data_IF_129716646543
#
_entry.id   IF_129716646543
#
_cell.length_a   1.000
_cell.length_b   1.000
_cell.length_c   1.000
_cell.angle_alpha   90.00
_cell.angle_beta   90.00
_cell.angle_gamma   90.00
#
_symmetry.space_group_name_H-M   'P 1'
#
loop_
_entity.id
_entity.type
_entity.pdbx_description
1 polymer ?
#
# COMPACT_ATOMS: atom_id res chain seq x y z
N UNK A 1 -27.15 -10.66 -11.81
CA UNK A 1 -26.61 -10.74 -10.42
C UNK A 1 -24.85 -10.69 -10.26
N UNK A 2 -24.58 -11.91 -10.72
CA UNK A 2 -23.16 -12.50 -10.62
C UNK A 2 -22.25 -11.25 -11.19
N UNK A 3 -22.31 -10.75 -12.69
CA UNK A 3 -21.43 -10.14 -13.16
C UNK A 3 -21.56 -8.91 -12.59
N UNK A 4 -22.33 -8.08 -11.81
CA UNK A 4 -22.60 -6.98 -11.12
C UNK A 4 -21.45 -7.40 -9.94
N UNK A 5 -21.39 -8.11 -9.08
CA UNK A 5 -20.87 -8.10 -8.09
C UNK A 5 -19.17 -8.21 -8.28
N UNK A 6 -18.97 -9.12 -9.36
CA UNK A 6 -17.62 -9.48 -9.61
C UNK A 6 -16.91 -8.11 -10.34
N UNK A 7 -17.34 -7.36 -11.03
CA UNK A 7 -17.18 -5.92 -12.14
C UNK A 7 -16.78 -5.04 -10.14
N UNK A 8 -17.72 -5.13 -9.24
CA UNK A 8 -17.44 -4.70 -8.00
C UNK A 8 -16.50 -4.83 -7.31
N UNK A 9 -16.39 -6.00 -7.23
CA UNK A 9 -15.29 -6.75 -6.74
C UNK A 9 -13.76 -6.28 -7.27
N UNK A 10 -13.69 -6.36 -8.69
CA UNK A 10 -12.37 -6.17 -9.16
C UNK A 10 -12.24 -4.72 -9.25
N UNK A 11 -13.53 -3.89 -9.63
CA UNK A 11 -13.19 -2.48 -9.60
C UNK A 11 -12.75 -2.05 -8.19
N UNK A 12 -13.19 -2.37 -7.00
CA UNK A 12 -12.71 -1.67 -5.23
C UNK A 12 -11.21 -2.68 -5.47
N UNK A 13 -11.18 -3.59 -5.63
CA UNK A 13 -9.96 -3.95 -5.52
C UNK A 13 -8.77 -3.34 -6.65
N UNK A 14 -9.20 -3.06 -7.54
CA UNK A 14 -8.22 -1.96 -8.19
C UNK A 14 -7.69 -1.02 -7.88
N UNK A 15 -9.01 -0.41 -7.52
CA UNK A 15 -8.88 1.15 -6.62
C UNK A 15 -7.87 1.55 -5.31
N UNK A 16 -8.41 0.31 -4.78
CA UNK A 16 -7.32 0.11 -2.96
C UNK A 16 -6.13 -0.34 -3.90
N UNK A 17 -6.16 -1.06 -4.47
CA UNK A 17 -4.80 -1.46 -5.20
C UNK A 17 -3.82 -0.01 -5.72
N UNK A 18 -4.60 0.95 -6.93
CA UNK A 18 -3.76 1.99 -7.26
C UNK A 18 -3.36 2.86 -6.09
N UNK A 19 -4.45 3.24 -5.02
CA UNK A 19 -3.72 3.96 -4.14
C UNK A 19 -2.68 3.51 -3.26
N UNK A 20 -2.45 2.35 -2.87
CA UNK A 20 -1.23 1.35 -2.12
C UNK A 20 0.16 1.87 -3.19
N UNK A 21 0.09 2.19 -4.16
CA UNK A 21 0.78 2.43 -5.50
C UNK A 21 1.71 3.47 -5.06
N UNK A 22 0.37 4.36 -5.43
CA UNK A 22 0.55 5.66 -5.94
C UNK A 22 1.23 6.80 -3.96
N UNK A 23 0.29 5.81 -3.19
CA UNK A 23 1.50 6.35 -1.72
C UNK A 23 2.77 5.78 -2.00
N UNK A 24 2.90 4.27 -2.40
CA UNK A 24 4.27 3.73 -2.37
C UNK A 24 5.19 4.53 -3.16
N UNK A 25 4.72 5.30 -4.35
CA UNK A 25 5.67 6.18 -5.35
C UNK A 25 5.69 7.49 -4.53
N UNK A 26 4.85 8.01 -4.05
CA UNK A 26 4.96 9.48 -3.10
C UNK A 26 5.75 9.43 -2.16
N UNK A 27 6.10 7.57 -1.19
CA UNK A 27 7.02 7.66 0.10
C UNK A 27 8.23 7.80 -0.69
N UNK A 28 8.43 6.96 -1.96
CA UNK A 28 9.90 6.29 -2.22
C UNK A 28 10.16 8.43 -2.80
N UNK A 29 9.33 9.01 -3.71
CA UNK A 29 9.85 10.35 -4.03
C UNK A 29 9.66 11.08 -2.82
N UNK A 30 9.55 11.59 -1.78
CA UNK A 30 9.66 12.16 -0.67
C UNK A 30 10.70 12.78 -0.47
N UNK A 31 11.72 11.92 0.32
CA UNK A 31 12.94 12.33 1.00
C UNK A 31 13.69 12.38 -0.28
N UNK A 32 13.47 12.67 -1.95
CA UNK A 32 14.05 13.69 -2.82
C UNK A 32 13.75 14.96 -3.31
N UNK A 33 12.43 15.11 -3.02
CA UNK A 33 11.77 16.13 -3.16
C UNK A 33 12.03 16.93 -1.37
N UNK A 34 12.04 16.52 -0.42
CA UNK A 34 12.41 17.45 0.74
C UNK A 34 13.84 17.84 1.05
N UNK A 35 14.60 17.01 0.13
CA UNK A 35 16.12 16.82 0.67
C UNK A 35 16.81 17.20 -1.32
N UNK A 36 16.67 18.49 -1.73
CA UNK A 36 17.13 18.03 -3.51
C UNK A 36 18.54 18.45 -3.83
N UNK A 37 19.37 19.51 -2.56
CA UNK A 37 20.82 19.35 -2.41
C UNK A 37 21.37 18.29 -2.72
N UNK A 38 20.98 17.03 -1.58
CA UNK A 38 21.78 15.78 -1.30
C UNK A 38 21.29 14.92 -2.71
N UNK A 39 20.21 15.46 -3.22
CA UNK A 39 19.92 14.58 -4.26
C UNK A 39 20.64 14.43 -5.55
N UNK A 40 20.90 16.11 -5.88
CA UNK A 40 21.50 16.78 -7.04
C UNK A 40 23.15 16.52 -6.81
N UNK A 41 23.56 16.64 -5.54
CA UNK A 41 25.01 15.94 -5.14
C UNK A 41 25.57 14.70 -5.75
N UNK A 42 24.46 13.62 -4.97
CA UNK A 42 24.52 12.18 -5.75
C UNK A 42 24.10 12.14 -6.81
N UNK A 43 23.29 12.92 -7.91
CA UNK A 43 22.80 12.56 -9.22
C UNK A 43 24.40 13.46 -10.10
N UNK A 44 24.87 14.40 -9.54
CA UNK A 44 26.04 14.69 -10.27
C UNK A 44 27.51 13.75 -10.01
N UNK A 45 27.45 12.81 -8.89
CA UNK A 45 28.47 11.84 -8.75
C UNK A 45 28.23 10.79 -10.00
N UNK A 46 27.02 10.74 -10.08
CA UNK A 46 26.95 9.25 -10.60
C UNK A 46 26.79 9.58 -12.23
N UNK A 47 26.99 11.19 -12.48
CA UNK A 47 27.10 10.91 -14.17
C UNK A 47 27.83 12.58 -14.32
N UNK A 48 28.66 12.34 -14.37
CA UNK A 48 29.48 13.61 -14.48
C UNK A 48 29.19 14.45 -16.05
N UNK A 49 28.53 13.56 -17.49
CA UNK A 49 28.45 13.69 -18.61
C UNK A 49 27.04 13.83 -18.58
N UNK A 50 26.59 14.58 -19.58
CA UNK A 50 25.24 14.70 -20.22
C UNK A 50 24.21 13.60 -20.82
N UNK A 51 24.76 12.95 -21.35
CA UNK A 51 24.59 11.50 -21.45
C UNK A 51 24.37 10.88 -20.29
N UNK A 52 25.29 10.61 -19.92
CA UNK A 52 24.98 9.93 -18.48
C UNK A 52 24.21 10.45 -17.41
N UNK A 53 23.98 11.62 -17.58
CA UNK A 53 22.56 12.07 -16.72
C UNK A 53 21.24 12.16 -17.48
N UNK A 54 21.07 11.65 -19.06
CA UNK A 54 20.13 11.43 -19.41
C UNK A 54 19.81 10.09 -19.23
N UNK A 55 20.86 9.26 -19.04
CA UNK A 55 20.96 7.53 -18.74
C UNK A 55 20.28 7.86 -17.50
N UNK A 56 20.61 8.20 -16.53
CA UNK A 56 20.21 7.73 -15.19
C UNK A 56 19.20 8.72 -15.24
N UNK A 57 18.55 9.27 -15.58
CA UNK A 57 16.81 9.93 -15.46
C UNK A 57 15.99 8.54 -16.12
N UNK A 58 16.31 8.54 -17.07
CA UNK A 58 15.85 7.20 -17.73
C UNK A 58 15.61 6.07 -16.81
N UNK A 59 16.84 5.45 -16.48
CA UNK A 59 16.72 4.26 -15.36
C UNK A 59 15.88 4.32 -14.27
N UNK A 60 16.15 5.94 -13.44
CA UNK A 60 15.20 6.23 -12.52
C UNK A 60 13.47 5.97 -13.15
N UNK A 61 13.16 6.86 -14.12
CA UNK A 61 11.66 6.65 -14.39
C UNK A 61 12.00 4.97 -14.95
N UNK A 62 12.39 4.07 -15.19
CA UNK A 62 12.42 3.42 -15.56
C UNK A 62 12.16 1.92 -14.69
N UNK A 63 12.76 2.65 -13.24
CA UNK A 63 12.77 1.58 -11.68
C UNK A 63 11.28 2.62 -10.68
N UNK A 64 11.15 3.30 -11.56
CA UNK A 64 9.76 4.05 -10.78
C UNK A 64 8.38 3.22 -9.93
N UNK A 65 8.35 2.50 -11.05
CA UNK A 65 7.36 1.32 -11.21
C UNK A 65 7.30 0.36 -10.17
N UNK A 66 9.05 0.01 -10.01
CA UNK A 66 9.68 -0.75 -8.71
C UNK A 66 10.12 -0.32 -7.38
N UNK A 67 10.10 1.05 -7.73
CA UNK A 67 10.23 1.75 -5.90
C UNK A 67 8.91 1.95 -5.49
N UNK A 68 7.43 2.47 -6.65
CA UNK A 68 6.49 2.24 -5.93
C UNK A 68 5.80 1.12 -5.63
N UNK A 69 5.79 -0.62 -5.85
CA UNK A 69 5.91 -1.50 -5.39
C UNK A 69 6.26 -1.69 -3.75
N UNK A 70 7.65 -1.33 -4.13
CA UNK A 70 8.86 -1.25 -2.55
C UNK A 70 8.30 -0.45 -1.42
N UNK A 71 7.81 0.58 -2.12
CA UNK A 71 6.96 1.77 -0.71
C UNK A 71 5.79 1.29 -0.31
N UNK A 72 5.41 0.88 -1.49
CA UNK A 72 4.04 -0.17 -0.78
C UNK A 72 4.13 -1.07 0.20
N UNK A 73 5.17 -2.04 -0.24
CA UNK A 73 5.54 -3.18 0.77
C UNK A 73 5.65 -2.76 1.81
N UNK A 74 6.90 -0.85 1.99
CA UNK A 74 7.25 -1.02 3.35
C UNK A 74 5.57 0.19 4.08
N UNK A 75 5.28 0.85 3.49
CA UNK A 75 4.11 1.21 4.09
C UNK A 75 3.15 0.16 4.75
N UNK A 76 2.98 -1.38 4.68
CA UNK A 76 2.22 -2.33 4.84
C UNK A 76 2.59 -2.71 6.33
N UNK A 77 4.22 -2.34 6.38
CA UNK A 77 4.58 -2.92 7.86
C UNK A 77 5.33 -4.47 7.84
N UNK A 78 5.66 -5.32 6.59
CA UNK A 78 6.49 -6.45 6.75
C UNK A 78 7.80 -5.70 6.78
N UNK A 79 8.23 -4.51 6.48
CA UNK A 79 9.74 -4.18 6.10
C UNK A 79 10.51 -4.73 5.17
N UNK A 80 11.86 -4.43 5.30
CA UNK A 80 13.14 -4.81 4.35
C UNK A 80 13.73 -5.45 5.51
N UNK A 81 14.15 -7.17 5.05
CA UNK A 81 15.86 -7.14 5.76
C UNK A 81 16.87 -6.88 4.88
N UNK A 82 17.73 -5.88 5.36
CA UNK A 82 18.74 -5.52 5.42
C UNK A 82 19.71 -7.19 5.65
N UNK A 83 20.71 -6.85 4.47
CA UNK A 83 22.52 -7.87 4.83
C UNK A 83 22.07 -8.29 6.30
N UNK A 84 22.52 -9.44 7.03
CA UNK A 84 22.66 -9.88 8.07
C UNK A 84 21.49 -10.10 8.77
N UNK A 85 20.28 -10.14 8.70
CA UNK A 85 19.05 -10.78 9.95
C UNK A 85 18.54 -9.51 10.08
N UNK A 86 18.35 -7.78 9.94
CA UNK A 86 17.93 -6.78 10.69
C UNK A 86 16.95 -6.35 9.50
N UNK A 87 15.96 -6.85 10.50
CA UNK A 87 14.31 -5.85 9.73
C UNK A 87 14.28 -4.72 10.08
N UNK A 88 14.01 -4.09 8.93
CA UNK A 88 13.89 -2.45 9.36
C UNK A 88 11.75 -2.64 8.58
N UNK A 89 11.20 -2.18 9.74
CA UNK A 89 9.98 -1.95 9.64
C UNK A 89 9.35 -0.53 10.26
N UNK A 90 8.82 -0.38 9.37
CA UNK A 90 7.85 0.65 10.17
C UNK A 90 7.36 0.89 11.28
N UNK A 91 6.86 -0.25 11.65
CA UNK A 91 6.46 -0.22 13.39
C UNK A 91 7.25 -1.11 14.28
N UNK A 92 8.61 -0.67 13.96
CA UNK A 92 9.82 -1.30 15.09
C UNK A 92 10.62 -2.13 13.81
N UNK A 93 12.08 -2.10 14.82
CA UNK A 93 13.37 -2.76 14.50
C UNK A 93 12.91 -3.89 15.09
N UNK A 94 13.17 -5.17 14.79
CA UNK A 94 13.64 -6.24 15.59
C UNK A 94 14.92 -6.64 15.49
N UNK A 95 15.26 -5.78 16.60
CA UNK A 95 17.11 -6.30 16.43
C UNK A 95 16.81 -7.65 17.36
N UNK A 96 17.82 -8.58 16.60
CA UNK A 96 18.15 -9.71 16.76
C UNK A 96 19.46 -9.29 17.72
N UNK A 97 19.34 -10.23 18.86
CA UNK A 97 19.99 -9.54 20.46
C UNK A 97 21.92 -9.57 19.53
N UNK A 98 22.28 -8.51 19.70
CA UNK A 98 24.13 -8.12 19.11
C UNK A 98 24.95 -9.62 19.73
N UNK A 99 25.30 -10.02 18.70
CA UNK A 99 26.32 -10.90 19.01
C UNK A 99 27.71 -9.62 20.14
N UNK A 100 28.16 -10.29 20.71
CA UNK A 100 29.28 -9.27 21.89
C UNK A 100 30.13 -8.95 20.70
N UNK A 101 29.98 -7.94 20.22
CA UNK A 101 31.48 -7.70 19.57
C UNK A 101 30.96 -7.02 17.76
N UNK A 102 29.91 -7.11 17.34
CA UNK A 102 29.46 -6.21 15.96
C UNK A 102 29.56 -4.96 16.03
N UNK A 103 30.63 -4.31 14.91
CA UNK A 103 30.89 -3.32 14.82
C UNK A 103 29.52 -2.08 14.99
N UNK A 104 29.09 -1.56 16.00
CA UNK A 104 27.76 -0.34 15.85
C UNK A 104 28.26 0.41 14.71
N UNK A 105 27.42 0.40 13.61
CA UNK A 105 26.91 1.08 12.25
C UNK A 105 26.30 1.99 12.96
N UNK A 106 26.91 3.23 12.31
CA UNK A 106 26.53 4.54 12.66
C UNK A 106 25.25 5.20 12.04
N UNK A 107 24.76 4.01 11.42
CA UNK A 107 23.31 4.38 10.38
C UNK A 107 22.10 3.62 10.94
N UNK A 108 21.60 3.82 12.00
CA UNK A 108 20.47 3.91 12.94
C UNK A 108 19.87 5.34 12.63
N UNK A 109 18.87 5.29 12.14
CA UNK A 109 18.38 7.12 12.33
C UNK A 109 17.88 6.78 13.78
N UNK A 110 18.12 7.98 14.54
CA UNK A 110 18.10 8.11 15.63
C UNK A 110 16.42 8.46 15.82
N UNK A 111 16.03 8.79 15.08
CA UNK A 111 14.32 9.33 15.02
C UNK A 111 13.67 8.10 15.01
N UNK A 112 13.94 7.31 16.37
CA UNK A 112 12.52 6.79 16.65
C UNK A 112 11.07 7.30 16.20
N UNK A 113 10.53 6.26 16.50
CA UNK A 113 8.88 6.50 16.85
C UNK A 113 8.55 7.81 17.23
N UNK A 114 8.08 8.88 15.82
CA UNK A 114 7.24 9.99 15.78
C UNK A 114 7.47 10.75 14.86
N UNK A 115 8.63 10.37 13.72
CA UNK A 115 8.76 10.93 12.27
C UNK A 115 7.45 10.98 11.46
N UNK A 116 6.99 12.70 11.25
CA UNK A 116 5.87 12.57 10.26
C UNK A 116 6.00 11.22 9.06
N UNK A 117 6.96 10.93 9.26
CA UNK A 117 7.22 10.11 7.90
C UNK A 117 6.69 9.03 8.21
N UNK A 118 7.13 8.24 9.90
CA UNK A 118 6.21 7.43 10.74
C UNK A 118 4.92 6.95 9.97
N UNK A 119 4.26 8.58 10.17
CA UNK A 119 2.75 8.51 10.20
C UNK A 119 2.07 8.42 8.92
N UNK A 120 2.86 9.05 7.99
CA UNK A 120 2.82 8.79 6.57
C UNK A 120 2.59 7.56 6.36
N UNK A 121 3.46 6.94 6.47
CA UNK A 121 3.28 5.29 6.47
C UNK A 121 2.09 4.46 6.81
N UNK A 122 1.58 4.97 8.06
CA UNK A 122 0.22 4.04 8.41
C UNK A 122 -0.78 4.81 7.41
N UNK A 123 -0.76 5.80 7.37
CA UNK A 123 -2.14 6.37 6.16
C UNK A 123 -2.11 6.20 4.79
N UNK A 124 -1.28 5.32 4.07
CA UNK A 124 -1.42 5.26 2.55
C UNK A 124 -2.14 3.26 3.35
N UNK A 125 -2.11 2.48 3.96
CA UNK A 125 -2.81 1.87 3.71
C UNK A 125 -4.29 1.60 4.68
N UNK A 126 -4.18 2.72 5.11
CA UNK A 126 -5.70 3.40 5.96
C UNK A 126 -6.28 3.63 4.49
N UNK A 127 -6.27 4.72 4.20
CA UNK A 127 -6.48 5.54 2.54
C UNK A 127 -7.06 4.48 1.59
N UNK A 128 -6.21 3.20 1.23
CA UNK A 128 -6.40 2.08 0.49
C UNK A 128 -7.43 1.37 0.53
N UNK A 129 -7.60 1.10 2.26
CA UNK A 129 -8.68 0.36 2.79
C UNK A 129 -10.13 0.90 2.99
N UNK A 130 -9.69 2.32 2.97
CA UNK A 130 -10.81 3.73 2.83
C UNK A 130 -11.61 3.13 1.18
N UNK A 131 -10.80 3.58 0.27
CA UNK A 131 -11.19 3.73 -0.87
C UNK A 131 -11.63 2.30 -1.31
N UNK A 132 -10.86 1.54 -0.85
CA UNK A 132 -11.56 0.15 -1.14
C UNK A 132 -13.43 -0.05 -0.74
N UNK A 133 -13.60 0.16 0.52
CA UNK A 133 -14.74 0.27 1.39
C UNK A 133 -15.95 1.23 0.55
N UNK A 134 -15.07 2.21 0.52
CA UNK A 134 -16.24 3.09 -0.44
C UNK A 134 -16.88 3.07 -1.55
N UNK A 135 -15.56 2.57 -2.83
CA UNK A 135 -15.98 1.48 -3.92
C UNK A 135 -17.12 0.89 -3.57
N UNK A 136 -16.86 -0.19 -2.85
CA UNK A 136 -17.81 -1.66 -2.38
C UNK A 136 -19.34 -0.60 -2.17
N UNK A 137 -18.94 0.01 -0.52
CA UNK A 137 -20.04 0.37 -0.53
C UNK A 137 -21.05 1.49 -1.77
N UNK A 138 -20.58 1.98 -2.79
CA UNK A 138 -21.43 2.32 -3.95
C UNK A 138 -22.02 1.62 -4.85
N UNK A 139 -21.32 0.01 -4.54
CA UNK A 139 -21.84 -0.98 -5.48
C UNK A 139 -23.29 -1.53 -4.76
N UNK A 140 -23.09 -2.01 -2.94
CA UNK A 140 -23.70 -2.57 -2.40
C UNK A 140 -25.12 -0.90 -1.99
N UNK A 141 -25.09 0.05 -1.79
CA UNK A 141 -26.15 0.61 -1.91
C UNK A 141 -26.06 1.76 -2.93
N UNK A 142 -26.57 2.05 -3.90
CA UNK A 142 -26.36 2.90 -5.22
C UNK A 142 -27.26 3.99 -4.62
N UNK A 143 -26.91 4.87 -5.12
CA UNK A 143 -27.67 6.32 -4.43
C UNK A 143 -28.88 6.61 -5.30
N UNK A 144 -29.22 5.94 -6.74
CA UNK A 144 -30.47 6.09 -7.47
C UNK A 144 -30.99 4.39 -7.76
N UNK A 145 -30.84 3.63 -6.74
CA UNK A 145 -31.61 2.48 -7.03
C UNK A 145 -32.54 2.28 -5.73
N UNK A 146 -33.35 1.75 -6.33
CA UNK A 146 -34.60 1.16 -4.97
C UNK A 146 -33.67 0.58 -3.59
N UNK A 147 -34.90 0.80 -2.51
CA UNK A 147 -34.21 0.18 -1.37
C UNK A 147 -33.92 -1.35 -1.27
N UNK A 148 -35.09 -1.54 -2.17
CA UNK A 148 -34.72 -3.58 -2.25
C UNK A 148 -33.67 -4.32 -2.66
N UNK A 149 -33.22 -3.38 -3.85
CA UNK A 149 -31.83 -3.49 -4.87
C UNK A 149 -30.39 -3.39 -3.80
N UNK A 150 -30.82 -2.65 -2.31
CA UNK A 150 -29.99 -3.00 -1.54
C UNK A 150 -29.20 -4.12 -1.09
N UNK A 151 -27.89 -4.43 -1.44
CA UNK A 151 -27.53 -6.07 -1.20
C UNK A 151 -27.56 -5.73 0.53
N UNK A 152 -28.25 -7.40 1.01
CA UNK A 152 -27.91 -7.57 2.75
C UNK A 152 -26.66 -7.67 3.17
N UNK A 153 -26.48 -7.81 4.09
CA UNK A 153 -25.10 -7.50 5.07
C UNK A 153 -23.82 -8.65 4.69
N UNK A 154 -24.41 -9.83 4.80
CA UNK A 154 -23.36 -11.23 4.25
C UNK A 154 -23.03 -10.86 2.70
N UNK A 155 -23.34 -10.20 1.89
CA UNK A 155 -23.69 -9.99 0.87
C UNK A 155 -22.64 -9.18 0.50
N UNK A 156 -22.34 -7.84 1.65
CA UNK A 156 -21.50 -6.33 1.39
C UNK A 156 -20.34 -7.73 2.02
N UNK A 157 -20.41 -8.20 2.80
CA UNK A 157 -19.04 -8.82 3.85
C UNK A 157 -18.50 -9.78 2.54
N UNK A 158 -19.52 -10.37 1.65
CA UNK A 158 -18.74 -11.22 1.03
C UNK A 158 -18.06 -10.34 -0.12
N UNK A 159 -18.03 -9.45 -0.61
CA UNK A 159 -17.85 -8.27 -1.40
C UNK A 159 -16.47 -7.62 -1.08
N UNK A 160 -16.46 -7.41 -0.40
CA UNK A 160 -15.37 -6.56 0.62
C UNK A 160 -13.92 -7.48 0.75
N UNK A 161 -14.65 -8.62 1.44
CA UNK A 161 -13.42 -10.13 1.73
C UNK A 161 -12.72 -10.44 -0.02
N UNK A 162 -13.59 -10.12 -0.56
CA UNK A 162 -13.16 -10.43 -1.89
C UNK A 162 -12.31 -9.77 -3.11
N UNK A 163 -13.01 -8.53 -2.35
CA UNK A 163 -11.75 -7.46 -2.67
C UNK A 163 -10.41 -7.37 -2.42
N UNK A 164 -10.30 -7.52 -1.00
CA UNK A 164 -9.63 -7.34 -0.37
C UNK A 164 -8.37 -8.85 -0.43
N UNK A 165 -9.21 -9.77 -0.71
CA UNK A 165 -8.18 -10.75 -1.33
C UNK A 165 -7.93 -10.83 -2.37
N UNK A 166 -8.45 -10.47 -3.44
CA UNK A 166 -7.71 -9.78 -5.03
C UNK A 166 -7.06 -8.70 -4.94
N UNK A 167 -7.44 -7.54 -4.02
CA UNK A 167 -5.98 -6.51 -4.02
C UNK A 167 -4.48 -7.20 -2.83
N UNK A 168 -4.77 -8.30 -2.20
CA UNK A 168 -3.83 -8.53 -1.75
C UNK A 168 -2.82 -9.85 -2.89
N UNK A 169 -3.75 -10.48 -3.25
CA UNK A 169 -3.35 -11.28 -4.47
C UNK A 169 -2.51 -10.67 -5.80
N UNK A 170 -3.17 -9.11 -6.00
CA UNK A 170 -2.86 -8.59 -6.82
C UNK A 170 -1.01 -8.18 -6.28
N UNK A 171 -1.22 -7.65 -5.20
CA UNK A 171 -0.27 -6.74 -4.79
C UNK A 171 1.07 -7.59 -4.21
N UNK A 172 0.94 -8.98 -4.18
CA UNK A 172 1.89 -10.23 -3.56
C UNK A 172 2.65 -10.67 -5.39
N UNK A 173 1.62 -10.66 -6.28
CA UNK A 173 1.56 -10.89 -7.72
C UNK A 173 2.94 -9.83 -8.37
N UNK A 174 2.36 -8.54 -8.06
CA UNK A 174 3.67 -6.75 -8.04
C UNK A 174 4.71 -6.87 -7.60
N UNK A 175 4.59 -7.42 -6.12
CA UNK A 175 5.73 -7.89 -5.36
C UNK A 175 6.48 -9.11 -6.14
N UNK A 176 5.98 -9.98 -6.65
CA UNK A 176 7.16 -10.99 -7.16
C UNK A 176 7.77 -10.31 -8.73
N UNK A 177 6.88 -9.70 -9.64
CA UNK A 177 7.70 -9.27 -10.23
C UNK A 177 8.19 -7.94 -10.30
N UNK A 178 8.16 -7.33 -9.16
CA UNK A 178 9.12 -6.10 -8.63
C UNK A 178 10.11 -7.03 -8.00
N UNK A 179 10.34 -7.99 -7.09
CA UNK A 179 11.37 -9.02 -6.63
C UNK A 179 12.15 -9.73 -7.66
N UNK A 180 12.61 -8.87 -8.54
CA UNK A 180 13.51 -9.37 -9.36
C UNK A 180 14.62 -9.75 -8.92
N UNK A 181 15.46 -10.69 -8.58
CA UNK A 181 16.85 -10.74 -7.59
C UNK A 181 17.53 -9.56 -8.40
N UNK A 182 17.83 -8.27 -7.32
CA UNK A 182 19.12 -7.44 -7.85
C UNK A 182 20.18 -7.85 -7.15
N UNK A 183 21.05 -9.23 -8.46
CA UNK A 183 21.99 -9.09 -8.05
C UNK A 183 21.91 -10.90 -7.75
N UNK A 184 23.59 -11.60 -7.90
CA UNK A 184 24.28 -12.77 -7.87
C UNK A 184 23.77 -13.23 -6.09
N UNK A 185 23.87 -14.97 -6.22
CA UNK A 185 23.27 -15.78 -4.88
C UNK A 185 23.12 -15.22 -3.62
N UNK A 186 23.84 -14.40 -3.01
CA UNK A 186 23.75 -13.90 -1.82
C UNK A 186 22.30 -12.98 -1.73
N UNK A 187 21.69 -12.43 -3.28
CA UNK A 187 20.97 -11.31 -2.89
C UNK A 187 19.97 -11.99 -3.66
N UNK A 188 19.42 -13.10 -3.87
CA UNK A 188 18.41 -13.96 -3.88
C UNK A 188 17.57 -13.93 -2.58
N UNK A 189 18.78 -14.56 -1.21
CA UNK A 189 17.57 -14.02 -0.39
C UNK A 189 17.47 -12.84 0.54
N UNK A 190 17.58 -11.98 -0.21
CA UNK A 190 17.39 -10.15 -0.32
C UNK A 190 15.70 -9.95 -0.82
N UNK A 191 14.75 -10.38 -0.05
CA UNK A 191 13.27 -9.79 -0.50
C UNK A 191 12.72 -10.01 0.53
N UNK A 192 11.24 -9.39 0.68
CA UNK A 192 10.21 -9.28 1.66
C UNK A 192 9.77 -10.96 1.09
N UNK A 193 9.46 -11.97 2.19
CA UNK A 193 8.73 -13.30 1.72
C UNK A 193 7.51 -12.86 0.85
N UNK A 194 7.33 -13.47 -0.25
CA UNK A 194 6.87 -13.41 -1.24
C UNK A 194 5.52 -13.39 -0.92
N UNK A 195 5.32 -13.77 0.06
CA UNK A 195 3.73 -13.42 0.38
C UNK A 195 2.52 -12.65 1.62
N UNK A 196 4.21 -12.13 2.36
CA UNK A 196 3.81 -11.36 3.07
C UNK A 196 3.33 -10.09 3.11
N UNK A 197 3.50 -9.43 1.73
CA UNK A 197 3.64 -7.94 1.17
C UNK A 197 1.87 -8.06 0.81
N UNK A 198 0.86 -9.45 0.31
CA UNK A 198 0.10 -9.68 0.20
C UNK A 198 -1.12 -10.36 1.15
N UNK A 199 -0.72 -10.73 2.57
CA UNK A 199 -1.14 -10.92 3.72
C UNK A 199 -1.09 -9.61 4.42
N UNK A 200 -0.22 -9.06 4.77
CA UNK A 200 -0.59 -7.97 5.34
C UNK A 200 -1.26 -6.69 4.37
N UNK A 201 -1.64 -6.81 3.08
CA UNK A 201 -2.35 -5.87 2.36
C UNK A 201 -3.50 -6.42 2.65
N UNK A 202 -3.87 -7.38 2.69
CA UNK A 202 -5.34 -8.09 3.04
C UNK A 202 -5.69 -8.17 4.08
N UNK A 203 -5.15 -8.38 5.37
CA UNK A 203 -5.21 -7.99 6.62
C UNK A 203 -5.77 -6.09 6.73
N UNK A 204 -4.93 -5.40 6.49
CA UNK A 204 -5.24 -3.94 6.10
C UNK A 204 -6.50 -3.48 5.76
N UNK A 205 -7.04 -4.26 4.70
CA UNK A 205 -8.21 -4.00 3.51
C UNK A 205 -9.41 -4.77 4.40
N UNK A 206 -9.01 -5.77 5.10
CA UNK A 206 -9.90 -6.44 6.07
C UNK A 206 -10.62 -5.25 7.75
N UNK A 207 -9.49 -5.33 8.18
CA UNK A 207 -9.33 -4.58 9.38
C UNK A 207 -10.03 -3.19 9.31
N UNK A 208 -10.00 -2.03 8.32
CA UNK A 208 -10.14 -0.83 7.62
C UNK A 208 -11.51 -1.22 6.99
N UNK A 209 -11.27 -2.07 6.01
CA UNK A 209 -12.81 -2.23 4.52
C UNK A 209 -13.97 -2.49 5.81
N UNK A 210 -13.81 -3.40 6.53
CA UNK A 210 -15.10 -3.93 6.84
C UNK A 210 -15.81 -3.43 7.75
N UNK A 211 -15.03 -2.37 8.52
CA UNK A 211 -15.94 -1.14 9.25
C UNK A 211 -16.84 -0.20 8.65
N UNK A 212 -15.58 0.04 7.73
CA UNK A 212 -15.89 1.42 7.03
C UNK A 212 -17.02 1.32 5.88
N UNK A 213 -16.93 0.15 5.54
CA UNK A 213 -18.32 -0.27 3.98
C UNK A 213 -19.35 -1.01 5.02
N UNK A 214 -19.40 -1.07 6.47
CA UNK A 214 -20.64 -1.48 7.14
C UNK A 214 -21.57 -0.32 7.70
N UNK A 215 -19.95 1.13 8.05
CA UNK A 215 -20.92 2.29 8.61
C UNK A 215 -21.50 2.81 7.36
N UNK A 216 -20.92 2.95 5.75
CA UNK A 216 -21.04 4.13 4.86
C UNK A 216 -22.66 3.18 4.24
N UNK A 217 -22.66 1.63 4.13
CA UNK A 217 -24.12 1.53 3.78
C UNK A 217 -24.78 1.83 4.60
N UNK A 218 -24.93 1.35 6.10
CA UNK A 218 -25.66 2.00 7.36
C UNK A 218 -26.45 3.39 6.76
N UNK A 219 -25.16 4.45 6.64
CA UNK A 219 -25.17 5.86 6.41
C UNK A 219 -26.47 6.14 5.32
N UNK A 220 -26.38 5.20 4.40
CA UNK A 220 -26.63 5.53 2.77
C UNK A 220 -28.38 5.26 2.82
N UNK A 221 -28.31 3.74 3.67
CA UNK A 221 -29.47 3.18 3.80
C UNK A 221 -31.13 4.46 4.88
N UNK A 222 -29.74 5.14 5.77
CA UNK A 222 -30.87 5.42 6.79
C UNK A 222 -30.65 6.79 6.23
N UNK A 223 -29.95 7.46 5.61
CA UNK A 223 -30.33 8.67 4.51
C UNK A 223 -31.67 8.85 3.32
N UNK A 224 -31.28 7.61 3.10
CA UNK A 224 -32.90 7.50 2.11
C UNK A 224 -34.27 7.77 2.88
N UNK A 225 -34.04 6.37 4.27
CA UNK A 225 -35.01 6.21 5.13
C UNK A 225 -35.78 8.15 5.70
N UNK A 226 -34.79 9.05 5.99
CA UNK A 226 -35.24 10.15 6.20
C UNK A 226 -35.24 10.91 4.88
N UNK A 227 -35.30 11.12 4.02
CA UNK A 227 -35.48 11.72 2.39
C UNK A 227 -37.25 11.30 2.47
N UNK A 228 -37.25 10.23 2.01
CA UNK A 228 -39.32 9.72 2.00
C UNK A 228 -39.66 10.13 3.12
N UNK A 229 -39.40 10.77 4.60
CA UNK A 229 -39.94 11.04 5.58
C UNK A 229 -40.32 12.47 6.05
N UNK A 230 -39.84 13.26 4.99
CA UNK A 230 -40.21 14.83 4.94
C UNK A 230 -41.48 15.19 4.62
N UNK A 231 -42.41 15.23 5.13
CA UNK A 231 -43.76 15.78 4.28
C UNK A 231 -43.58 16.77 3.72
N UNK A 232 -43.75 16.90 2.54
CA UNK A 232 -43.62 18.87 1.60
C UNK A 232 -44.27 19.44 1.98
#
# INVERSE_FOLDING_TARGET
MARRRLRATVRSATAGTAVLLTGGALLALLPLLCRPAEARTAFLHLAQDNSGRAAVVLLALALLPNAAVWGASFALGPGFLLGAGHLVAPLGTAAVPLLPGAPRLPVLPAEGYGAPLSWAVGVVPLAAGVTLAWRTAGAAAPAYGEREDAWGWGRTLLVVTGAALLCGAMTAGLCELAGGAMGTRELSRFGPVRWQPGVAATAWMLLVGTPTVLVLRAWRVRGRARRFRRPA
#
